data_IF_641549333761
#
_entry.id   IF_641549333761
#
_cell.length_a   1.000
_cell.length_b   1.000
_cell.length_c   1.000
_cell.angle_alpha   90.00
_cell.angle_beta   90.00
_cell.angle_gamma   90.00
#
_symmetry.space_group_name_H-M   'P 1'
#
loop_
_entity.id
_entity.type
_entity.pdbx_description
1 polymer ?
#
# COMPACT_ATOMS: atom_id res chain seq x y z
N UNK A 1 17.73 -18.94 -5.67
CA UNK A 1 17.36 -18.36 -4.45
C UNK A 1 16.03 -18.01 -4.55
N UNK A 2 15.06 -18.66 -4.65
CA UNK A 2 13.46 -18.28 -4.85
C UNK A 2 12.65 -17.99 -4.09
N UNK A 3 12.73 -18.80 -3.00
CA UNK A 3 11.74 -18.95 -1.67
C UNK A 3 11.48 -17.60 -1.11
N UNK A 4 12.92 -17.16 -0.88
CA UNK A 4 12.17 -16.36 -0.03
C UNK A 4 11.63 -14.88 -0.38
N UNK A 5 11.71 -14.06 -1.33
CA UNK A 5 10.92 -12.78 -2.08
C UNK A 5 9.11 -13.70 -2.00
N UNK A 6 8.38 -14.64 -2.21
CA UNK A 6 7.61 -14.96 -2.48
C UNK A 6 7.08 -14.66 -0.90
N UNK A 7 7.77 -15.36 -0.11
CA UNK A 7 7.29 -15.37 0.93
C UNK A 7 6.75 -13.75 1.79
N UNK A 8 7.63 -12.89 1.57
CA UNK A 8 7.77 -11.56 2.37
C UNK A 8 6.74 -10.83 1.67
N UNK A 9 6.88 -10.84 0.18
CA UNK A 9 5.84 -10.28 -0.64
C UNK A 9 4.09 -10.54 0.07
N UNK A 10 3.79 -12.06 -0.08
CA UNK A 10 2.64 -12.75 0.32
C UNK A 10 2.35 -11.91 1.94
N UNK A 11 3.31 -12.47 2.76
CA UNK A 11 3.15 -11.38 4.04
C UNK A 11 2.54 -9.75 4.34
N UNK A 12 3.53 -9.31 3.44
CA UNK A 12 2.93 -8.05 3.38
C UNK A 12 1.59 -7.30 3.11
N UNK A 13 1.16 -8.03 1.93
CA UNK A 13 -0.24 -8.24 1.17
C UNK A 13 -1.26 -8.99 2.38
N UNK A 14 -1.05 -9.74 3.52
CA UNK A 14 -1.93 -10.27 4.51
C UNK A 14 -1.79 -9.23 5.11
N UNK A 15 -0.43 -8.50 5.27
CA UNK A 15 -0.57 -7.51 6.59
C UNK A 15 -1.46 -5.85 5.97
N UNK A 16 -1.11 -5.84 4.90
CA UNK A 16 -2.01 -4.75 4.19
C UNK A 16 -3.75 -5.35 4.06
N UNK A 17 -4.15 -6.97 4.32
CA UNK A 17 -5.26 -6.80 4.10
C UNK A 17 -6.11 -6.99 5.35
N UNK A 18 -5.45 -7.06 6.49
CA UNK A 18 -5.60 -7.13 7.64
C UNK A 18 -5.85 -5.54 8.41
N UNK A 19 -5.05 -4.84 7.83
CA UNK A 19 -4.75 -3.03 8.21
C UNK A 19 -6.60 -2.52 7.58
N UNK A 20 -6.87 -3.39 6.16
CA UNK A 20 -8.26 -2.63 5.37
C UNK A 20 -9.45 -3.47 6.48
N UNK A 21 -9.33 -4.55 6.73
CA UNK A 21 -10.42 -5.36 7.60
C UNK A 21 -10.63 -4.47 8.69
N UNK A 22 -9.46 -4.02 9.99
CA UNK A 22 -9.40 -3.31 10.72
C UNK A 22 -10.16 -2.00 10.10
N UNK A 23 -9.57 -1.17 9.21
CA UNK A 23 -10.59 0.33 8.82
C UNK A 23 -12.02 -0.19 8.50
N UNK A 24 -12.37 -1.00 7.87
CA UNK A 24 -13.60 -1.48 7.61
C UNK A 24 -14.32 -1.49 8.92
N UNK A 25 -13.68 -2.40 9.66
CA UNK A 25 -14.11 -1.71 11.38
C UNK A 25 -14.29 -0.91 12.00
N UNK A 26 -13.47 -0.07 11.97
CA UNK A 26 -13.48 1.44 12.20
C UNK A 26 -14.60 2.07 11.86
N UNK A 27 -14.80 2.17 10.66
CA UNK A 27 -15.80 2.85 9.42
C UNK A 27 -17.48 2.13 10.32
N UNK A 28 -17.82 0.92 10.42
CA UNK A 28 -18.70 0.45 10.63
C UNK A 28 -19.43 0.99 12.58
N UNK A 29 -17.92 0.93 13.06
CA UNK A 29 -18.29 1.29 14.62
C UNK A 29 -18.16 2.60 14.81
N UNK A 30 -17.94 3.83 14.23
CA UNK A 30 -17.58 5.33 14.17
C UNK A 30 -18.65 6.04 14.70
N UNK A 31 -20.02 5.83 14.97
CA UNK A 31 -21.35 6.16 15.58
C UNK A 31 -21.08 5.59 16.93
N UNK A 32 -20.80 4.57 17.05
CA UNK A 32 -21.20 3.60 18.76
C UNK A 32 -20.03 3.95 19.48
N UNK A 33 -19.02 4.46 18.59
CA UNK A 33 -17.77 4.85 19.50
C UNK A 33 -17.68 5.90 20.04
N UNK A 34 -18.78 7.12 19.72
CA UNK A 34 -18.31 8.18 20.56
C UNK A 34 -18.79 8.34 22.11
N UNK A 35 -19.09 7.24 22.95
CA UNK A 35 -18.97 7.32 24.56
C UNK A 35 -17.82 7.34 25.21
N UNK A 36 -17.25 6.48 24.11
CA UNK A 36 -15.34 6.44 24.35
C UNK A 36 -14.60 7.88 24.44
N UNK A 37 -14.82 9.10 23.45
CA UNK A 37 -15.06 10.42 23.21
C UNK A 37 -15.54 11.07 24.44
N UNK A 38 -16.46 10.71 25.49
CA UNK A 38 -16.93 12.09 26.04
C UNK A 38 -17.89 12.50 25.46
N UNK A 39 -18.81 12.31 24.49
CA UNK A 39 -19.70 12.64 23.42
C UNK A 39 -19.36 14.14 22.79
N UNK A 40 -17.61 14.24 22.47
CA UNK A 40 -16.47 15.15 21.59
C UNK A 40 -16.92 14.90 20.29
N UNK A 41 -17.71 14.98 19.50
CA UNK A 41 -17.79 14.77 18.05
C UNK A 41 -16.40 15.44 17.32
N UNK A 42 -15.87 16.65 17.78
CA UNK A 42 -15.07 16.97 16.98
C UNK A 42 -13.71 16.41 17.38
N UNK A 43 -13.26 15.94 18.59
CA UNK A 43 -12.45 15.30 18.50
C UNK A 43 -12.15 13.81 18.09
N UNK A 44 -13.42 12.79 18.32
CA UNK A 44 -13.79 11.84 17.77
C UNK A 44 -13.25 11.77 16.45
N UNK A 45 -13.76 12.77 15.77
CA UNK A 45 -14.09 12.96 14.25
C UNK A 45 -12.30 13.21 13.94
N UNK A 46 -12.07 13.66 14.48
CA UNK A 46 -10.22 14.07 14.17
C UNK A 46 -9.44 13.06 14.41
N UNK A 47 -9.76 11.94 15.24
CA UNK A 47 -8.98 10.59 15.84
C UNK A 47 -9.36 9.57 14.49
N UNK A 48 -10.72 9.67 14.09
CA UNK A 48 -10.78 8.53 13.32
C UNK A 48 -9.90 9.28 11.86
N UNK A 49 -10.29 10.54 11.26
CA UNK A 49 -9.62 10.63 10.20
C UNK A 49 -8.32 10.73 9.96
N UNK A 50 -7.33 10.68 11.45
CA UNK A 50 -5.63 10.52 11.61
C UNK A 50 -5.85 9.13 11.21
N UNK A 51 -6.30 7.79 12.21
CA UNK A 51 -6.36 6.52 12.15
C UNK A 51 -6.38 6.23 10.62
N UNK A 52 -7.85 6.63 10.20
CA UNK A 52 -7.64 6.39 8.58
C UNK A 52 -6.54 6.90 7.70
N UNK A 53 -6.11 8.26 7.33
CA UNK A 53 -4.67 8.29 6.92
C UNK A 53 -4.14 7.61 6.95
N UNK A 54 -3.17 7.26 8.59
CA UNK A 54 -2.09 6.67 8.68
C UNK A 54 -2.37 4.96 8.59
N UNK A 55 -3.41 4.63 8.64
CA UNK A 55 -3.67 2.49 8.59
C UNK A 55 -3.65 2.92 6.80
N UNK A 56 -4.85 3.55 6.54
CA UNK A 56 -4.95 3.46 5.02
C UNK A 56 -3.52 3.82 3.94
N UNK A 57 -2.64 4.99 4.09
CA UNK A 57 -1.53 4.91 3.89
C UNK A 57 -0.43 3.91 4.10
N UNK A 58 -0.57 3.31 5.29
CA UNK A 58 0.29 1.85 5.71
C UNK A 58 0.19 0.96 4.94
N UNK A 59 -1.43 0.94 4.80
CA UNK A 59 -1.87 -0.67 3.90
C UNK A 59 -1.34 -0.45 2.30
N UNK A 60 -1.37 0.85 1.79
CA UNK A 60 -0.88 1.26 0.86
C UNK A 60 0.72 1.38 0.39
N UNK A 61 1.45 1.33 1.62
CA UNK A 61 2.84 1.28 1.19
C UNK A 61 2.80 -0.23 1.54
N UNK A 62 2.57 -1.06 2.54
CA UNK A 62 2.56 -2.49 2.41
C UNK A 62 2.25 -2.91 1.03
N UNK A 63 1.50 -2.70 0.06
CA UNK A 63 0.56 -3.27 -0.95
C UNK A 63 1.57 -3.18 -2.22
N UNK A 64 2.02 -1.89 -2.19
CA UNK A 64 3.19 -1.54 -3.51
C UNK A 64 4.06 -2.14 -3.92
N UNK A 65 4.91 -3.15 -3.28
CA UNK A 65 5.80 -3.98 -3.85
C UNK A 65 5.10 -4.93 -4.49
N UNK A 66 4.31 -5.80 -3.86
CA UNK A 66 3.34 -6.72 -4.90
C UNK A 66 2.52 -6.39 -5.87
N UNK A 67 2.05 -4.86 -6.26
CA UNK A 67 1.45 -4.37 -7.21
C UNK A 67 2.30 -3.84 -8.14
N UNK A 68 3.79 -3.62 -7.65
CA UNK A 68 5.03 -3.32 -9.24
C UNK A 68 5.44 -4.47 -9.54
N UNK A 69 5.70 -5.42 -8.72
CA UNK A 69 5.83 -6.53 -9.25
C UNK A 69 5.21 -7.16 -9.77
N UNK A 70 3.90 -7.71 -9.49
CA UNK A 70 3.00 -8.27 -10.13
C UNK A 70 2.64 -7.92 -11.55
N UNK A 71 2.53 -6.47 -11.53
CA UNK A 71 2.53 -5.65 -12.70
C UNK A 71 3.12 -5.66 -13.93
N UNK A 72 4.50 -5.58 -12.97
CA UNK A 72 5.47 -6.09 -14.18
C UNK A 72 5.32 -8.00 -14.81
N UNK A 73 5.21 -8.63 -13.77
CA UNK A 73 5.02 -9.97 -13.96
C UNK A 73 3.65 -10.14 -14.98
N UNK A 74 2.75 -9.06 -15.22
CA UNK A 74 1.55 -9.30 -15.93
C UNK A 74 1.82 -8.95 -16.99
N UNK A 75 2.68 -7.76 -17.39
CA UNK A 75 3.17 -7.33 -18.53
C UNK A 75 4.11 -7.82 -19.18
N UNK A 76 5.14 -8.90 -18.87
CA UNK A 76 5.90 -9.55 -19.32
C UNK A 76 4.75 -10.71 -19.59
N UNK A 77 4.05 -11.39 -19.54
CA UNK A 77 3.40 -12.34 -20.21
C UNK A 77 2.16 -11.83 -21.03
N UNK A 78 2.14 -10.62 -20.97
CA UNK A 78 0.75 -10.00 -22.21
C UNK A 78 1.86 -9.77 -23.25
N UNK A 79 3.16 -9.21 -23.07
CA UNK A 79 3.98 -8.79 -24.11
C UNK A 79 4.84 -10.07 -24.89
N UNK A 80 5.09 -11.04 -23.94
CA UNK A 80 5.53 -12.63 -24.62
C UNK A 80 4.73 -13.18 -25.38
N UNK A 81 3.36 -13.29 -24.83
CA UNK A 81 2.25 -14.30 -25.91
C UNK A 81 2.28 -13.33 -27.35
N UNK A 82 1.89 -11.71 -27.25
CA UNK A 82 1.78 -11.00 -28.73
C UNK A 82 3.26 -11.08 -29.07
N UNK A 83 4.36 -11.64 -29.17
CA UNK A 83 5.39 -11.57 -29.90
C UNK A 83 5.85 -10.14 -30.16
N UNK A 84 5.71 -9.13 -29.03
CA UNK A 84 5.23 -7.96 -29.30
C UNK A 84 6.95 -7.10 -29.62
N UNK A 85 7.01 -6.44 -31.14
CA UNK A 85 8.09 -6.36 -31.74
C UNK A 85 7.77 -4.15 -31.03
N UNK A 86 9.14 -4.14 -30.08
CA UNK A 86 9.39 -2.69 -30.24
C UNK A 86 10.28 -2.42 -29.09
N UNK A 87 10.89 -1.18 -28.73
CA UNK A 87 11.89 -0.79 -28.06
C UNK A 87 10.97 -1.41 -26.47
N UNK A 88 10.26 -0.86 -26.15
CA UNK A 88 9.39 -1.32 -24.67
C UNK A 88 9.19 -2.65 -24.33
N UNK A 89 8.94 -3.47 -25.87
CA UNK A 89 8.50 -4.85 -25.64
C UNK A 89 10.02 -5.41 -25.18
N UNK A 90 11.31 -5.00 -25.97
CA UNK A 90 12.67 -5.37 -25.65
C UNK A 90 12.89 -5.06 -24.32
N UNK A 91 12.56 -4.06 -23.79
CA UNK A 91 13.46 -3.27 -22.50
C UNK A 91 12.47 -4.14 -21.35
N UNK A 92 11.29 -4.89 -21.29
CA UNK A 92 10.62 -5.40 -20.66
C UNK A 92 10.83 -6.79 -20.52
N UNK A 93 11.56 -7.12 -21.54
CA UNK A 93 12.01 -8.76 -21.53
C UNK A 93 13.25 -8.94 -21.33
N UNK A 94 13.86 -8.03 -20.62
CA UNK A 94 15.15 -7.97 -20.52
C UNK A 94 15.41 -8.77 -18.61
N UNK A 95 16.22 -9.37 -18.75
CA UNK A 95 16.53 -10.39 -17.24
C UNK A 95 16.27 -9.43 -16.03
N UNK A 96 17.19 -8.36 -16.17
CA UNK A 96 17.45 -7.41 -15.06
C UNK A 96 15.83 -6.43 -14.48
N UNK A 97 14.54 -6.29 -15.37
CA UNK A 97 13.40 -6.09 -15.42
C UNK A 97 13.15 -6.21 -13.92
N UNK A 98 12.93 -7.63 -13.30
CA UNK A 98 12.31 -7.96 -12.41
C UNK A 98 12.66 -7.98 -11.26
N UNK A 99 14.82 -7.73 -11.23
CA UNK A 99 15.13 -7.46 -9.96
C UNK A 99 14.74 -5.65 -9.82
N UNK A 100 15.22 -4.82 -11.02
CA UNK A 100 14.91 -3.47 -10.77
C UNK A 100 12.77 -3.05 -9.80
N UNK A 101 12.33 -4.11 -10.23
CA UNK A 101 11.15 -3.90 -10.39
C UNK A 101 10.84 -4.21 -8.50
N UNK A 102 11.65 -4.61 -7.82
CA UNK A 102 11.51 -5.70 -6.89
C UNK A 102 12.46 -4.43 -5.65
N UNK A 103 13.65 -4.11 -6.17
CA UNK A 103 14.01 -2.88 -5.95
C UNK A 103 13.21 -1.57 -5.92
N UNK A 104 12.68 -1.03 -7.01
CA UNK A 104 11.55 0.00 -6.76
C UNK A 104 10.65 -0.38 -6.11
N UNK A 105 9.99 -1.67 -6.27
CA UNK A 105 8.65 -1.64 -5.10
C UNK A 105 9.15 -1.46 -3.91
N UNK A 106 10.08 -1.75 -2.92
CA UNK A 106 10.50 -1.78 -1.59
C UNK A 106 10.98 -0.17 -1.66
N UNK A 107 11.89 0.70 -2.64
CA UNK A 107 11.97 1.86 -2.21
C UNK A 107 10.52 2.65 -2.23
N UNK A 108 9.71 2.34 -3.25
CA UNK A 108 8.64 3.06 -3.51
C UNK A 108 7.06 2.55 -1.77
N UNK A 109 7.53 1.37 -1.50
CA UNK A 109 6.98 1.18 0.00
C UNK A 109 7.49 2.34 0.83
N UNK A 110 9.08 2.73 0.95
CA UNK A 110 9.44 3.17 2.05
C UNK A 110 9.20 4.60 2.23
N UNK A 111 9.09 5.11 0.61
CA UNK A 111 8.38 6.30 0.52
C UNK A 111 6.73 6.78 0.92
N UNK A 112 6.19 5.93 0.55
CA UNK A 112 4.65 5.75 0.63
C UNK A 112 4.53 5.47 2.17
N UNK A 113 5.23 4.80 3.66
CA UNK A 113 5.19 4.80 4.64
C UNK A 113 5.77 5.99 5.23
N UNK A 114 6.29 6.75 5.13
CA UNK A 114 7.04 8.32 5.23
C UNK A 114 5.42 8.80 5.02
N UNK A 115 5.55 8.76 3.68
CA UNK A 115 4.20 10.17 3.03
C UNK A 115 3.34 9.65 4.26
N UNK A 116 2.86 8.65 4.57
CA UNK A 116 1.81 8.51 5.30
C UNK A 116 1.67 9.16 6.75
N UNK A 117 2.75 8.56 7.13
CA UNK A 117 3.18 9.23 8.37
C UNK A 117 2.73 10.64 8.64
N UNK A 118 3.32 11.33 7.51
CA UNK A 118 3.39 13.02 7.25
C UNK A 118 2.14 13.82 7.24
N UNK A 119 1.00 12.57 6.85
CA UNK A 119 0.12 12.57 6.50
C UNK A 119 -0.80 12.68 7.46
N UNK A 120 -0.40 12.15 7.77
CA UNK A 120 -1.74 11.22 9.78
C UNK A 120 -1.28 12.46 10.84
N UNK A 121 0.10 12.92 10.86
CA UNK A 121 0.83 14.18 11.68
C UNK A 121 0.03 15.60 10.82
N UNK A 122 0.14 16.07 9.66
CA UNK A 122 -0.73 17.27 9.41
C UNK A 122 -1.91 16.99 9.66
N UNK A 123 -2.92 15.83 9.45
CA UNK A 123 -4.19 15.93 9.38
C UNK A 123 -4.52 16.13 11.18
N UNK A 124 -3.42 14.92 12.19
CA UNK A 124 -3.38 15.90 13.55
C UNK A 124 -3.08 16.72 14.03
N UNK A 125 -2.15 17.69 13.47
CA UNK A 125 -1.85 18.86 13.85
C UNK A 125 -3.11 20.22 13.02
N UNK A 126 -4.04 19.49 11.96
CA UNK A 126 -5.23 20.37 12.07
C UNK A 126 -4.69 21.57 10.89
N UNK A 127 -3.47 20.78 10.15
CA UNK A 127 -3.04 21.69 9.03
C UNK A 127 -4.46 21.58 7.60
N UNK A 128 -5.11 20.40 7.67
CA UNK A 128 -6.21 19.94 6.86
C UNK A 128 -7.28 19.44 7.31
#
# INVERSE_FOLDING_TARGET
>A
MDSLSSSSEGRLLVAAFGILVFLVGLALLGERTLPLFGGDRDMARRVYKTLFVGLGGAMVSLAVPALVTGGVARARTLFGRIDAKGAVADFLLRDRVPEQAQTAGFALMAVFAVASVVAAVAVWSGER
#
